data_IF_533163433443
#
_entry.id   IF_533163433443
#
_cell.length_a   1.000
_cell.length_b   1.000
_cell.length_c   1.000
_cell.angle_alpha   90.00
_cell.angle_beta   90.00
_cell.angle_gamma   90.00
#
_symmetry.space_group_name_H-M   'P 1'
#
loop_
_entity.id
_entity.type
_entity.pdbx_description
1 polymer ?
#
# COMPACT_ATOMS: atom_id res chain seq x y z
N UNK A 1 -6.37 -10.56 2.57
CA UNK A 1 -5.15 -9.48 3.24
C UNK A 1 -3.98 -9.79 1.48
N UNK A 2 -3.99 -11.03 0.89
CA UNK A 2 -3.12 -10.80 -0.33
C UNK A 2 -3.80 -9.93 -1.46
N UNK A 3 -5.08 -10.10 -1.41
CA UNK A 3 -6.03 -9.40 -2.48
C UNK A 3 -5.42 -7.84 -2.41
N UNK A 4 -5.73 -7.36 -1.48
CA UNK A 4 -5.08 -5.84 -1.66
C UNK A 4 -4.07 -5.81 -2.41
N UNK A 5 -3.04 -6.61 -2.44
CA UNK A 5 -2.15 -6.63 -3.41
C UNK A 5 -2.05 -6.26 -5.18
N UNK A 6 -3.57 -7.13 -4.95
CA UNK A 6 -3.58 -7.04 -6.39
C UNK A 6 -5.12 -5.34 -7.00
N UNK A 7 -5.11 -4.89 -5.70
CA UNK A 7 -5.78 -3.51 -5.82
C UNK A 7 -4.40 -2.46 -6.08
N UNK A 8 -4.07 -2.78 -7.50
CA UNK A 8 -3.16 -1.93 -7.97
C UNK A 8 -2.96 -1.94 -9.37
N UNK A 9 -2.61 -0.74 -10.21
CA UNK A 9 -2.79 -0.49 -12.22
C UNK A 9 -1.02 -1.18 -12.24
N UNK A 10 -0.70 -0.58 -13.51
CA UNK A 10 0.95 -0.75 -13.82
C UNK A 10 1.77 -0.60 -13.07
N UNK A 11 2.74 -1.15 -12.76
CA UNK A 11 4.24 -0.91 -12.00
C UNK A 11 4.90 -0.20 -12.53
N UNK A 12 5.47 0.88 -12.03
CA UNK A 12 5.10 1.93 -10.74
C UNK A 12 3.63 2.92 -11.19
N UNK A 13 2.99 2.75 -10.22
CA UNK A 13 1.85 3.92 -10.02
C UNK A 13 2.07 4.86 -9.56
N UNK A 14 2.05 5.97 -10.03
CA UNK A 14 2.37 7.43 -9.36
C UNK A 14 1.62 8.01 -8.16
N UNK A 15 -0.03 7.24 -8.66
CA UNK A 15 -1.00 7.43 -8.24
C UNK A 15 -1.58 6.70 -6.63
N UNK A 16 -0.58 5.72 -6.67
CA UNK A 16 -1.27 4.67 -5.90
C UNK A 16 -1.50 4.96 -4.18
N UNK A 17 -0.67 6.24 -4.33
CA UNK A 17 -1.01 7.01 -2.58
C UNK A 17 -2.90 7.06 -2.38
N UNK A 18 -3.18 7.49 -3.67
CA UNK A 18 -4.25 7.95 -3.82
C UNK A 18 -5.48 7.12 -3.46
N UNK A 19 -5.09 5.68 -3.04
CA UNK A 19 -6.23 4.47 -3.49
C UNK A 19 -7.09 4.06 -2.33
N UNK A 20 -8.17 4.29 -2.14
CA UNK A 20 -9.15 4.39 -0.68
C UNK A 20 -10.39 3.56 -1.40
N UNK A 21 -11.06 2.99 -0.21
CA UNK A 21 -12.02 1.96 -0.23
C UNK A 21 -13.06 2.83 0.26
N UNK A 22 -14.18 2.74 0.50
CA UNK A 22 -15.49 2.81 1.19
C UNK A 22 -15.16 1.65 2.30
N UNK A 23 -15.39 1.63 3.80
CA UNK A 23 -15.09 0.83 4.74
C UNK A 23 -16.13 -0.55 4.75
N UNK A 24 -17.19 -0.23 4.09
CA UNK A 24 -18.12 -1.25 3.86
C UNK A 24 -18.11 -2.18 2.59
N UNK A 25 -16.99 -1.77 1.94
CA UNK A 25 -16.51 -2.17 0.28
C UNK A 25 -15.10 -2.91 0.79
N UNK A 26 -14.35 -2.75 1.96
CA UNK A 26 -13.11 -3.31 2.26
C UNK A 26 -12.90 -4.96 3.01
N UNK A 27 -14.05 -5.41 3.24
CA UNK A 27 -14.13 -6.67 3.66
C UNK A 27 -14.99 -7.82 3.11
N UNK A 28 -14.34 -9.00 3.08
CA UNK A 28 -15.44 -10.11 2.43
C UNK A 28 -15.25 -10.21 0.75
N UNK A 29 -15.88 -10.67 0.15
CA UNK A 29 -16.16 -11.63 -1.63
C UNK A 29 -16.10 -9.88 -2.26
N UNK A 30 -16.52 -8.89 -1.71
CA UNK A 30 -17.23 -7.50 -2.57
C UNK A 30 -15.55 -7.12 -2.90
N UNK A 31 -15.02 -7.23 -1.58
CA UNK A 31 -13.31 -6.11 -1.81
C UNK A 31 -12.39 -7.29 -3.17
N UNK A 32 -12.72 -8.65 -2.98
CA UNK A 32 -11.85 -9.88 -3.38
C UNK A 32 -12.35 -8.98 -5.06
N UNK A 33 -13.35 -9.20 -5.11
CA UNK A 33 -14.33 -8.94 -6.73
C UNK A 33 -13.27 -7.94 -7.31
N UNK A 34 -13.81 -6.56 -6.69
CA UNK A 34 -13.59 -5.78 -6.61
C UNK A 34 -11.37 -5.35 -6.89
N UNK A 35 -10.87 -5.79 -6.07
CA UNK A 35 -9.10 -5.76 -6.28
C UNK A 35 -9.05 -6.69 -7.60
N UNK A 36 -9.57 -7.93 -7.52
CA UNK A 36 -9.66 -8.65 -9.16
C UNK A 36 -9.61 -7.71 -9.80
N UNK A 37 -10.41 -7.08 -10.35
CA UNK A 37 -11.50 -6.54 -11.49
C UNK A 37 -10.81 -5.34 -11.60
N UNK A 38 -9.84 -4.29 -10.63
CA UNK A 38 -9.19 -3.29 -10.74
C UNK A 38 -7.88 -3.68 -11.08
N UNK A 39 -7.39 -4.64 -10.59
CA UNK A 39 -5.93 -5.10 -10.67
C UNK A 39 -5.72 -5.42 -12.24
N UNK A 40 -4.70 -4.30 -12.99
CA UNK A 40 -3.68 -4.44 -14.36
C UNK A 40 -3.24 -5.48 -14.92
N UNK A 41 -2.66 -6.57 -13.59
CA UNK A 41 -2.38 -7.86 -14.16
C UNK A 41 -3.62 -8.96 -13.71
N UNK A 42 -3.59 -10.18 -14.59
CA UNK A 42 -3.84 -10.79 -14.39
C UNK A 42 -3.67 -11.93 -13.47
N UNK A 43 -4.15 -12.05 -12.61
CA UNK A 43 -3.73 -12.96 -11.16
C UNK A 43 -2.47 -12.56 -10.67
N UNK A 44 -1.46 -13.40 -9.94
CA UNK A 44 -0.55 -13.14 -9.36
C UNK A 44 0.73 -13.56 -10.29
N UNK A 45 0.82 -13.50 -11.15
CA UNK A 45 2.03 -14.08 -12.15
C UNK A 45 3.09 -13.09 -12.43
N UNK A 46 2.68 -11.60 -11.85
CA UNK A 46 3.53 -10.17 -11.60
C UNK A 46 4.23 -10.61 -10.66
N UNK A 47 4.00 -10.94 -9.48
CA UNK A 47 4.68 -11.45 -8.35
C UNK A 47 5.83 -12.51 -7.87
N UNK A 48 6.01 -12.92 -9.47
CA UNK A 48 7.12 -14.06 -9.57
C UNK A 48 8.37 -12.98 -9.79
N UNK A 49 8.17 -11.27 -10.43
CA UNK A 49 8.82 -10.68 -10.87
C UNK A 49 9.80 -10.05 -9.32
N UNK A 50 10.85 -10.24 -9.01
CA UNK A 50 11.66 -9.58 -8.24
C UNK A 50 11.65 -7.76 -8.37
N UNK A 51 11.40 -7.22 -9.47
CA UNK A 51 11.79 -6.04 -9.82
C UNK A 51 10.16 -5.59 -9.67
N UNK A 52 8.76 -6.16 -9.81
CA UNK A 52 7.62 -5.55 -9.04
C UNK A 52 7.78 -5.67 -8.13
N UNK A 53 8.21 -6.68 -6.85
CA UNK A 53 8.47 -6.55 -5.82
C UNK A 53 9.23 -5.25 -4.96
N UNK A 54 9.66 -4.92 -5.89
CA UNK A 54 10.48 -3.43 -5.74
C UNK A 54 9.99 -2.26 -5.28
N UNK A 55 9.10 -2.58 -6.91
CA UNK A 55 8.14 -1.48 -7.02
C UNK A 55 6.53 -1.21 -6.03
N UNK A 56 6.98 -2.73 -5.31
CA UNK A 56 5.32 -2.48 -4.64
C UNK A 56 5.43 -1.79 -3.58
N UNK A 57 6.74 -2.63 -2.65
CA UNK A 57 7.37 -2.27 -1.45
C UNK A 57 7.27 -0.89 -1.53
N UNK A 58 8.04 0.55 -2.70
CA UNK A 58 8.04 1.26 -2.85
C UNK A 58 6.99 1.97 -3.02
N UNK A 59 5.79 1.96 -3.54
CA UNK A 59 4.92 2.41 -3.48
C UNK A 59 3.68 2.41 -2.39
N UNK A 60 3.81 1.17 -1.62
CA UNK A 60 3.44 1.27 -0.07
C UNK A 60 4.34 2.15 0.87
N UNK A 61 5.71 1.88 0.69
CA UNK A 61 6.03 2.83 1.93
C UNK A 61 6.27 4.18 1.45
N UNK A 62 5.88 4.79 0.12
CA UNK A 62 5.80 6.29 -0.15
C UNK A 62 3.86 6.40 -0.01
N UNK A 63 3.42 5.50 0.24
CA UNK A 63 2.05 5.68 0.94
C UNK A 63 1.78 6.04 2.19
N UNK A 64 2.57 5.09 2.87
CA UNK A 64 2.71 5.07 5.06
C UNK A 64 3.04 6.47 4.77
N UNK A 65 4.34 6.75 4.21
CA UNK A 65 4.70 8.03 4.61
C UNK A 65 3.86 9.27 4.32
N UNK A 66 3.10 9.53 3.31
CA UNK A 66 1.87 10.10 2.82
C UNK A 66 0.92 10.39 3.94
N UNK A 67 0.65 8.74 4.08
CA UNK A 67 -0.66 8.56 5.45
C UNK A 67 0.00 9.66 6.83
N UNK A 68 0.80 9.31 7.03
CA UNK A 68 2.05 9.84 8.67
C UNK A 68 2.37 11.42 8.69
N UNK A 69 3.15 11.51 7.39
CA UNK A 69 3.75 12.79 7.37
C UNK A 69 2.91 13.76 6.25
N UNK A 70 2.21 13.22 5.53
CA UNK A 70 1.64 14.22 4.46
C UNK A 70 2.20 13.92 2.94
N UNK A 71 3.75 13.70 3.41
CA UNK A 71 4.78 13.81 2.47
C UNK A 71 4.79 12.55 0.92
N UNK A 72 4.44 13.20 0.21
CA UNK A 72 4.51 11.78 -1.38
C UNK A 72 6.05 11.54 -1.38
N UNK A 73 6.54 10.97 -0.67
CA UNK A 73 7.88 10.83 -1.03
C UNK A 73 8.79 9.15 0.25
N UNK A 74 9.77 9.05 -0.35
CA UNK A 74 10.15 7.71 0.50
C UNK A 74 10.22 8.48 2.07
N UNK A 75 9.97 7.72 3.01
CA UNK A 75 10.29 7.61 4.29
C UNK A 75 11.29 8.19 4.84
N UNK A 76 12.03 9.06 5.42
CA UNK A 76 12.94 9.39 6.11
C UNK A 76 13.28 8.39 7.26
N UNK A 77 12.20 7.94 7.91
CA UNK A 77 12.69 7.16 9.05
C UNK A 77 11.69 5.96 8.95
N UNK A 78 12.57 4.63 9.66
CA UNK A 78 11.47 3.53 9.76
C UNK A 78 10.31 3.75 10.18
N UNK A 79 10.52 4.43 11.43
CA UNK A 79 9.88 5.08 12.73
C UNK A 79 8.32 5.73 11.98
N UNK A 80 8.65 6.34 11.22
CA UNK A 80 7.53 7.04 10.05
C UNK A 80 6.66 6.42 9.90
N UNK A 81 6.47 5.40 9.47
CA UNK A 81 5.57 4.24 8.85
C UNK A 81 5.21 3.25 9.45
N UNK A 82 5.80 3.19 10.69
CA UNK A 82 5.25 1.55 11.42
C UNK A 82 4.19 1.30 11.38
N UNK A 83 3.76 0.53 12.25
CA UNK A 83 2.26 -0.23 12.37
C UNK A 83 1.16 0.73 13.40
N UNK A 84 1.56 1.43 14.37
CA UNK A 84 1.31 2.12 15.36
C UNK A 84 0.80 3.36 14.32
N UNK A 85 1.77 4.46 14.01
CA UNK A 85 1.49 5.45 13.32
C UNK A 85 0.65 5.42 12.25
N UNK A 86 0.70 4.16 11.44
CA UNK A 86 -0.50 4.31 10.06
C UNK A 86 -1.49 3.97 10.54
N UNK A 87 -2.13 3.11 11.59
CA UNK A 87 -3.38 2.69 12.07
C UNK A 87 -3.65 4.24 12.52
N UNK A 88 -3.10 5.11 13.42
CA UNK A 88 -3.70 5.92 14.29
C UNK A 88 -4.22 7.13 13.02
N UNK A 89 -3.01 7.20 12.35
CA UNK A 89 -3.11 8.97 10.89
C UNK A 89 -4.51 7.78 9.82
N UNK A 90 -4.36 6.01 10.00
CA UNK A 90 -5.98 5.93 8.93
C UNK A 90 -6.72 6.09 9.29
N UNK A 91 -7.05 5.79 10.90
CA UNK A 91 -8.42 6.38 11.91
C UNK A 91 -8.69 7.36 11.76
N UNK A 92 -7.91 8.16 12.03
CA UNK A 92 -8.06 9.82 11.94
C UNK A 92 -8.50 10.51 10.93
N UNK A 93 -7.64 10.02 9.62
CA UNK A 93 -7.76 10.54 8.32
C UNK A 93 -8.63 10.35 7.30
N UNK A 94 -9.09 8.81 7.40
CA UNK A 94 -9.92 8.23 6.67
C UNK A 94 -11.44 7.83 7.42
N UNK A 95 -11.25 6.49 8.45
CA UNK A 95 -12.76 5.72 8.78
C UNK A 95 -12.99 7.11 10.27
N UNK A 96 -12.70 8.15 10.44
CA UNK A 96 -13.24 8.53 11.07
C UNK A 96 -14.56 9.95 10.42
N UNK A 97 -13.70 10.13 9.56
CA UNK A 97 -14.15 11.40 8.23
C UNK A 97 -14.91 10.91 7.23
N UNK A 98 -14.91 10.12 6.87
CA UNK A 98 -15.22 9.65 4.88
C UNK A 98 -15.67 8.44 5.25
N UNK A 99 -15.59 7.51 6.70
CA UNK A 99 -16.20 5.97 6.21
C UNK A 99 -14.64 5.21 4.84
N UNK A 100 -13.93 5.25 5.14
CA UNK A 100 -12.51 5.14 4.28
C UNK A 100 -11.71 4.59 4.80
N UNK A 101 -10.79 3.63 3.67
CA UNK A 101 -9.53 2.97 4.62
C UNK A 101 -8.71 3.23 2.60
N UNK A 102 -7.35 3.63 3.21
CA UNK A 102 -6.68 3.66 2.37
C UNK A 102 -6.36 2.30 2.09
N UNK A 103 -5.72 2.18 1.21
CA UNK A 103 -5.29 0.60 0.18
C UNK A 103 -4.04 0.56 1.01
N UNK A 104 -3.66 0.14 1.94
CA UNK A 104 -2.19 -0.40 2.06
C UNK A 104 -1.81 -1.91 2.50
N UNK A 105 -0.81 -3.02 1.98
CA UNK A 105 -0.80 -4.66 2.37
C UNK A 105 0.13 -4.61 3.34
N UNK A 106 0.09 -5.10 4.17
CA UNK A 106 0.71 -5.34 5.63
C UNK A 106 2.35 -6.17 5.20
N UNK A 107 2.00 -7.06 3.48
CA UNK A 107 3.39 -7.69 3.34
C UNK A 107 4.35 -6.96 2.48
N UNK A 108 3.93 -5.87 1.81
CA UNK A 108 4.73 -5.17 1.10
C UNK A 108 5.65 -3.99 2.53
N UNK A 109 4.94 -3.57 3.60
CA UNK A 109 5.30 -2.99 4.76
C UNK A 109 6.46 -4.08 5.21
N UNK A 110 5.40 -5.00 5.35
CA UNK A 110 6.78 -6.13 6.60
C UNK A 110 7.91 -6.28 5.39
N UNK A 111 8.24 -6.36 4.35
CA UNK A 111 9.21 -6.57 3.31
C UNK A 111 10.15 -5.31 3.88
N UNK A 112 9.73 -3.99 3.80
CA UNK A 112 9.81 -2.58 4.21
C UNK A 112 11.03 -2.89 5.48
N UNK A 113 10.44 -3.27 5.93
CA UNK A 113 10.59 -3.38 7.73
C UNK A 113 11.86 -4.40 7.80
N UNK A 114 11.37 -5.82 7.78
CA UNK A 114 12.20 -6.50 7.46
C UNK A 114 13.96 -6.12 6.82
N UNK A 115 14.27 -5.53 5.64
CA UNK A 115 14.70 -5.60 4.69
C UNK A 115 15.85 -4.00 4.80
N UNK A 116 17.26 -4.17 4.45
CA UNK A 116 18.13 -2.88 4.60
C UNK A 116 17.58 -1.74 3.33
N UNK A 117 17.69 -0.36 3.56
CA UNK A 117 16.92 0.40 2.68
C UNK A 117 17.56 0.11 1.33
N UNK A 118 18.66 0.29 1.18
CA UNK A 118 19.32 -0.20 -0.13
C UNK A 118 18.99 -1.29 -1.11
N UNK A 119 18.01 -1.97 -0.82
CA UNK A 119 17.13 -3.10 -1.08
C UNK A 119 15.86 -2.79 -2.18
N UNK A 120 15.89 -1.42 -1.61
CA UNK A 120 13.91 -1.15 -2.68
C UNK A 120 14.51 0.54 -2.79
N UNK A 121 15.43 1.07 -2.65
CA UNK A 121 15.38 2.21 -2.59
C UNK A 121 17.33 2.31 -3.28
N UNK A 122 17.84 2.64 -4.48
CA UNK A 122 18.66 2.57 -5.33
C UNK A 122 19.18 4.22 -5.54
N UNK A 123 20.18 4.59 -3.96
CA UNK A 123 20.84 6.12 -3.93
C UNK A 123 21.46 5.99 -5.40
#
# INVERSE_FOLDING_TARGET
MIESIQYTKELPDKQFHTYIVKRENSCGDKFKKAAKGFCFYRGYAYLKDRANWELIVQQHAIKANMLTTDSVSWPEHKSDVEQLPVFDAQVAKHVDKNEEVAILNAFPMFLYYYFPENKFHKH
#
